data_IF_089290416893
#
_entry.id   IF_089290416893
#
_cell.length_a   1.000
_cell.length_b   1.000
_cell.length_c   1.000
_cell.angle_alpha   90.00
_cell.angle_beta   90.00
_cell.angle_gamma   90.00
#
_symmetry.space_group_name_H-M   'P 1'
#
loop_
_entity.id
_entity.type
_entity.pdbx_description
1 polymer ?
#
# COMPACT_ATOMS: atom_id res chain seq x y z
N UNK A 1 -9.12 -7.09 -0.45
CA UNK A 1 -8.41 -5.15 -0.04
C UNK A 1 -7.73 -4.57 -1.17
N UNK A 2 -7.70 -3.79 -1.28
CA UNK A 2 -7.13 -3.04 -2.50
C UNK A 2 -6.23 -1.90 -2.34
N UNK A 3 -5.26 -2.04 -2.76
CA UNK A 3 -3.98 -0.85 -2.63
C UNK A 3 -3.32 -0.15 -3.23
N UNK A 4 -2.87 1.07 -3.72
CA UNK A 4 -2.15 2.11 -4.22
C UNK A 4 -1.90 2.96 -3.97
N UNK A 5 -0.62 3.16 -4.25
CA UNK A 5 0.25 4.60 -4.27
C UNK A 5 0.34 5.12 -5.69
N UNK A 6 -0.03 6.69 -5.13
CA UNK A 6 0.15 7.32 -6.27
C UNK A 6 1.56 8.13 -6.05
N UNK A 7 2.16 8.81 -7.16
CA UNK A 7 3.60 9.20 -6.59
C UNK A 7 3.81 10.64 -7.59
N UNK A 8 3.63 11.34 -7.38
CA UNK A 8 3.93 12.90 -8.05
C UNK A 8 5.06 13.18 -8.51
N UNK A 9 5.40 12.29 -9.58
CA UNK A 9 6.28 12.23 -10.51
C UNK A 9 5.78 11.44 -11.91
N UNK A 10 6.99 11.50 -13.17
CA UNK A 10 6.89 10.84 -13.94
C UNK A 10 7.01 9.12 -13.70
N UNK A 11 6.53 8.12 -14.33
CA UNK A 11 6.59 6.56 -14.01
C UNK A 11 8.23 6.57 -14.38
N UNK A 12 8.99 6.92 -15.16
CA UNK A 12 10.86 6.36 -15.34
C UNK A 12 11.64 7.51 -13.96
N UNK A 13 11.06 8.00 -13.16
CA UNK A 13 11.49 8.38 -11.98
C UNK A 13 11.85 7.80 -10.64
N UNK A 14 10.28 6.89 -10.67
CA UNK A 14 9.82 6.19 -9.38
C UNK A 14 11.10 4.81 -10.03
N UNK A 15 12.17 4.66 -8.72
CA UNK A 15 12.98 3.60 -8.64
C UNK A 15 12.23 2.50 -7.95
N UNK A 16 11.76 2.61 -6.60
CA UNK A 16 11.11 1.49 -5.61
C UNK A 16 9.56 1.92 -5.16
N UNK A 17 8.81 0.59 -4.82
CA UNK A 17 8.03 1.20 -4.20
C UNK A 17 7.54 0.35 -3.11
N UNK A 18 7.47 -0.18 -1.89
CA UNK A 18 7.59 -1.20 -0.98
C UNK A 18 6.05 -1.21 0.28
N UNK A 19 5.30 -2.14 -0.10
CA UNK A 19 4.10 -1.83 0.26
C UNK A 19 4.49 -3.16 1.23
N UNK A 20 3.82 -3.02 2.52
CA UNK A 20 3.65 -3.90 3.58
C UNK A 20 2.55 -3.96 4.09
N UNK A 21 1.74 -5.08 3.95
CA UNK A 21 0.33 -5.20 4.71
C UNK A 21 0.44 -6.47 6.11
N UNK A 22 -0.32 -6.11 7.02
CA UNK A 22 -0.43 -6.50 8.06
C UNK A 22 -2.15 -7.00 8.14
N UNK A 23 -2.08 -8.14 8.30
CA UNK A 23 -3.31 -8.86 8.49
C UNK A 23 -3.85 -9.79 9.61
N UNK A 24 -5.08 -10.15 10.11
CA UNK A 24 -5.24 -11.06 11.16
C UNK A 24 -4.58 -12.13 10.89
N UNK A 25 -4.03 -12.79 12.64
CA UNK A 25 -3.19 -13.96 12.14
C UNK A 25 -4.34 -15.07 11.56
N UNK A 26 -4.12 -15.52 10.90
CA UNK A 26 -4.65 -17.05 10.01
C UNK A 26 -5.29 -16.37 9.31
N UNK A 27 -5.69 -15.26 8.16
CA UNK A 27 -5.63 -14.87 7.36
C UNK A 27 -4.84 -15.05 6.05
N UNK A 28 -5.43 -15.20 5.08
CA UNK A 28 -4.66 -15.85 3.76
C UNK A 28 -5.18 -15.22 2.54
N UNK A 29 -3.72 -14.31 1.91
CA UNK A 29 -3.72 -13.37 0.69
C UNK A 29 -3.69 -14.13 -0.73
N UNK A 30 -4.20 -13.85 -1.54
CA UNK A 30 -4.02 -13.99 -2.91
C UNK A 30 -3.51 -12.47 -3.41
N UNK A 31 -2.09 -12.27 -3.62
CA UNK A 31 -1.75 -11.16 -4.09
C UNK A 31 -1.60 -10.95 -5.62
N UNK A 32 -2.57 -10.02 -6.04
CA UNK A 32 -2.59 -9.54 -7.56
C UNK A 32 -1.60 -8.29 -7.63
N UNK A 33 -0.35 -7.57 -8.19
CA UNK A 33 0.20 -6.56 -8.31
C UNK A 33 0.04 -6.39 -9.35
N UNK A 34 -0.58 -4.53 -9.60
CA UNK A 34 -0.20 -4.27 -11.03
C UNK A 34 0.47 -3.19 -10.68
N UNK A 35 1.72 -3.30 -11.65
CA UNK A 35 3.10 -2.06 -11.77
C UNK A 35 2.95 -1.40 -12.75
N UNK A 36 2.47 -0.24 -13.06
CA UNK A 36 3.06 0.61 -14.44
C UNK A 36 4.48 -0.22 -14.74
N UNK A 37 4.33 -0.43 -16.04
CA UNK A 37 5.52 -0.72 -16.50
C UNK A 37 6.42 0.12 -16.84
N UNK A 38 7.52 0.19 -16.59
CA UNK A 38 8.62 1.15 -16.44
C UNK A 38 9.99 0.12 -16.31
N UNK A 39 10.85 -0.12 -16.84
CA UNK A 39 12.05 -1.51 -17.04
C UNK A 39 12.73 -1.23 -15.62
N UNK A 40 12.62 -0.50 -15.54
CA UNK A 40 13.73 0.22 -14.29
C UNK A 40 12.78 0.24 -12.75
N UNK A 41 11.68 0.15 -13.01
CA UNK A 41 11.34 0.22 -11.41
C UNK A 41 11.04 -0.63 -10.78
N UNK A 42 10.87 -1.40 -9.41
CA UNK A 42 10.49 -2.06 -8.56
C UNK A 42 9.44 -2.11 -7.38
N UNK A 43 9.10 -3.16 -8.03
CA UNK A 43 7.55 -3.28 -6.64
C UNK A 43 7.73 -4.10 -5.51
N UNK A 44 7.61 -4.06 -4.37
CA UNK A 44 8.05 -5.20 -3.16
C UNK A 44 6.48 -5.29 -2.64
N UNK A 45 5.94 -6.01 -2.07
CA UNK A 45 4.96 -6.25 -1.42
C UNK A 45 4.96 -7.34 0.02
N UNK A 46 5.08 -6.87 0.85
CA UNK A 46 5.04 -7.71 1.96
C UNK A 46 3.68 -8.61 2.37
N UNK A 47 3.46 -9.37 3.03
CA UNK A 47 2.47 -9.83 4.09
C UNK A 47 3.27 -10.09 4.98
N UNK A 48 2.55 -9.52 6.47
CA UNK A 48 2.43 -10.30 7.89
C UNK A 48 1.39 -10.55 8.57
N UNK A 49 1.39 -11.57 9.00
CA UNK A 49 -0.06 -12.06 9.88
C UNK A 49 0.20 -11.84 11.62
N UNK A 50 -0.09 -10.63 12.11
CA UNK A 50 0.53 -10.44 13.59
C UNK A 50 -0.80 -9.30 14.03
N UNK A 51 -1.68 -9.08 13.33
CA UNK A 51 -2.79 -8.10 13.81
C UNK A 51 -3.98 -9.03 14.72
N UNK A 52 -4.31 -8.20 15.21
CA UNK A 52 -5.70 -8.71 15.87
C UNK A 52 -7.20 -9.04 14.80
N UNK A 53 -8.00 -10.11 15.17
CA UNK A 53 -9.36 -10.34 14.12
C UNK A 53 -10.33 -8.92 13.95
N UNK A 54 -10.21 -9.20 12.58
CA UNK A 54 -10.70 -7.38 11.94
C UNK A 54 -9.69 -6.16 11.81
N UNK A 55 -8.75 -6.37 12.82
CA UNK A 55 -7.65 -5.33 12.18
C UNK A 55 -6.80 -5.25 11.08
N UNK A 56 -6.82 -3.93 10.42
CA UNK A 56 -5.47 -4.39 8.85
C UNK A 56 -5.10 -3.25 9.48
N UNK A 57 -3.76 -3.03 8.76
CA UNK A 57 -2.63 -1.91 8.37
C UNK A 57 -2.03 -2.10 7.27
N UNK A 58 -1.96 -0.93 6.91
CA UNK A 58 -0.94 -1.15 4.81
C UNK A 58 -0.25 0.16 5.45
N UNK A 59 1.07 -0.24 5.37
CA UNK A 59 2.10 1.01 4.62
C UNK A 59 2.63 1.06 3.08
N UNK A 60 3.13 2.08 3.16
CA UNK A 60 3.97 2.04 1.73
C UNK A 60 5.19 3.27 1.65
N UNK A 61 6.14 2.91 1.12
CA UNK A 61 7.44 4.03 0.80
C UNK A 61 7.76 3.86 -0.81
N UNK A 62 7.98 5.06 -0.59
CA UNK A 62 8.73 5.13 -2.37
C UNK A 62 9.49 5.74 -2.66
N UNK A 63 10.41 5.50 -3.48
CA UNK A 63 11.66 6.09 -3.47
C UNK A 63 12.03 6.58 -5.30
N UNK A 64 12.07 7.64 -5.83
CA UNK A 64 12.42 8.18 -6.86
C UNK A 64 13.78 8.82 -6.92
N UNK A 65 14.32 9.10 -8.28
CA UNK A 65 15.58 9.40 -8.91
C UNK A 65 15.99 11.14 -8.41
N UNK A 66 15.09 11.71 -8.77
CA UNK A 66 15.25 12.92 -8.66
C UNK A 66 15.05 14.20 -7.11
N UNK A 67 14.14 12.84 -6.28
CA UNK A 67 13.85 14.15 -5.06
C UNK A 67 12.24 14.54 -4.82
N UNK A 68 11.56 14.23 -3.60
CA UNK A 68 10.83 15.43 -3.62
C UNK A 68 9.31 15.34 -4.06
N UNK A 69 9.07 14.13 -4.22
CA UNK A 69 7.76 13.41 -5.06
C UNK A 69 6.99 13.34 -4.09
N UNK A 70 5.66 14.35 -4.38
CA UNK A 70 4.33 13.51 -3.18
C UNK A 70 4.02 12.41 -3.04
N UNK A 71 3.94 11.35 -2.52
CA UNK A 71 3.11 10.31 -2.51
C UNK A 71 1.67 10.10 -1.68
N UNK A 72 1.05 9.49 -2.23
CA UNK A 72 -0.65 9.12 -1.46
C UNK A 72 -0.91 8.11 -1.96
N UNK A 73 -0.98 7.55 -0.28
CA UNK A 73 -1.49 5.99 -0.30
C UNK A 73 -2.89 5.83 -0.13
N UNK A 74 -3.41 5.35 -0.80
CA UNK A 74 -4.72 4.72 -0.37
C UNK A 74 -5.24 3.23 -0.55
N UNK A 75 -6.14 2.67 0.41
CA UNK A 75 -6.30 1.68 1.02
C UNK A 75 -8.03 1.42 1.12
N UNK A 76 -8.48 0.66 0.19
CA UNK A 76 -9.70 0.32 0.58
C UNK A 76 -10.09 -1.27 0.97
N UNK A 77 -10.93 -1.70 2.01
CA UNK A 77 -10.81 -2.82 3.01
C UNK A 77 -12.75 -3.32 2.62
N UNK A 78 -12.90 -4.19 1.84
CA UNK A 78 -14.62 -4.70 1.67
C UNK A 78 -14.56 -5.75 2.70
N UNK A 79 -15.52 -5.90 3.73
CA UNK A 79 -15.62 -6.89 4.79
C UNK A 79 -17.07 -7.20 4.26
N UNK A 80 -17.38 -8.82 3.68
CA UNK A 80 -18.81 -9.28 3.35
C UNK A 80 -19.31 -10.09 4.16
N UNK A 81 -18.90 -10.19 5.40
CA UNK A 81 -19.59 -10.23 6.99
C UNK A 81 -19.88 -8.70 6.95
N UNK A 82 -21.43 -8.73 7.41
CA UNK A 82 -22.01 -6.86 8.10
C UNK A 82 -22.04 -5.88 6.38
N UNK A 83 -21.09 -6.31 5.38
CA UNK A 83 -21.33 -5.59 4.11
C UNK A 83 -20.49 -4.01 3.97
N UNK A 84 -19.31 -4.47 4.97
CA UNK A 84 -18.61 -2.84 5.33
C UNK A 84 -17.73 -2.74 4.50
N UNK A 85 -17.41 -1.28 4.20
CA UNK A 85 -16.70 -0.60 3.50
C UNK A 85 -15.60 0.45 3.90
N UNK A 86 -14.30 0.13 4.19
CA UNK A 86 -13.46 0.87 5.02
C UNK A 86 -12.37 1.68 3.87
N UNK A 87 -12.57 3.00 3.48
CA UNK A 87 -11.82 3.74 2.62
C UNK A 87 -10.88 4.70 3.22
N UNK A 88 -9.64 4.51 2.95
CA UNK A 88 -8.69 5.59 4.00
C UNK A 88 -7.78 5.70 2.72
N UNK A 89 -7.27 7.20 3.25
CA UNK A 89 -5.94 7.51 2.06
C UNK A 89 -5.11 8.65 3.04
N UNK A 90 -3.96 8.63 2.91
CA UNK A 90 -3.09 10.09 3.65
C UNK A 90 -1.72 9.88 2.82
N UNK A 91 -1.51 11.25 2.53
CA UNK A 91 -0.48 12.06 1.92
C UNK A 91 1.15 11.77 2.82
N UNK A 92 2.21 12.31 1.62
CA UNK A 92 3.59 12.23 2.67
C UNK A 92 4.09 12.63 1.23
N UNK A 93 5.63 12.47 1.54
CA UNK A 93 6.66 12.34 0.59
C UNK A 93 7.54 10.80 0.48
N UNK A 94 7.83 10.66 -0.81
CA UNK A 94 9.15 10.09 -0.81
C UNK A 94 10.24 9.57 0.36
N UNK A 95 10.42 8.29 0.52
CA UNK A 95 11.33 7.67 1.57
C UNK A 95 10.93 8.25 2.82
N UNK A 96 9.63 8.26 3.07
CA UNK A 96 8.52 8.19 4.45
C UNK A 96 7.75 7.33 4.03
N UNK A 97 7.69 6.36 5.40
CA UNK A 97 6.63 5.80 5.55
C UNK A 97 5.19 5.77 5.60
N UNK A 98 4.75 5.74 4.95
CA UNK A 98 3.01 6.27 5.00
C UNK A 98 2.28 5.36 5.35
N UNK A 99 1.32 5.21 6.38
CA UNK A 99 0.56 3.85 7.17
C UNK A 99 -0.57 4.38 7.19
N UNK A 100 -1.63 3.42 7.27
CA UNK A 100 -3.56 3.54 6.67
C UNK A 100 -3.62 2.22 8.14
N UNK A 101 -4.72 2.25 9.03
CA UNK A 101 -5.18 1.26 9.73
C UNK A 101 -6.66 1.05 8.80
N UNK A 102 -7.29 0.30 9.08
CA UNK A 102 -8.74 -0.28 8.49
C UNK A 102 -9.02 -1.58 9.71
N UNK A 103 -10.51 -1.34 9.26
CA UNK A 103 -11.31 -2.07 10.37
C UNK A 103 -12.43 -2.77 9.44
N UNK A 104 -12.73 -4.27 9.64
CA UNK A 104 -13.44 -5.44 8.98
C UNK A 104 -14.98 -5.66 9.71
#
# INVERSE_FOLDING_TARGET
MDISADIGTLLWNVQEVHYTLHVPEGVRAILVVQTPTWITSRETFTLIDDLAPGQYETSAIAYTRSGNASVTLNALLLSVNGLRLDYRSADGVERQTITLDLSA
#
